data_IF_277185568682
#
_entry.id   IF_277185568682
#
_cell.length_a   1.000
_cell.length_b   1.000
_cell.length_c   1.000
_cell.angle_alpha   90.00
_cell.angle_beta   90.00
_cell.angle_gamma   90.00
#
_symmetry.space_group_name_H-M   'P 1'
#
loop_
_entity.id
_entity.type
_entity.pdbx_description
1 polymer ?
#
# COMPACT_ATOMS: atom_id res chain seq x y z
N UNK A 1 16.55 14.08 -2.58
CA UNK A 1 16.15 13.33 -1.42
C UNK A 1 17.18 12.15 -1.41
N UNK A 2 17.63 12.50 -0.21
CA UNK A 2 18.55 11.32 -0.08
C UNK A 2 18.19 10.42 1.01
N UNK A 3 18.42 8.81 0.92
CA UNK A 3 18.58 8.38 2.03
C UNK A 3 19.73 8.23 3.32
N UNK A 4 18.95 8.42 4.69
CA UNK A 4 20.00 7.81 5.66
C UNK A 4 19.96 7.07 6.72
N UNK A 5 20.78 5.99 6.93
CA UNK A 5 20.75 5.41 7.58
C UNK A 5 20.36 5.32 8.69
N UNK A 6 19.13 5.12 9.64
CA UNK A 6 18.77 5.44 10.91
C UNK A 6 18.65 3.82 12.14
N UNK A 7 18.25 3.19 11.52
CA UNK A 7 18.18 1.93 12.96
C UNK A 7 18.95 0.65 11.77
N UNK A 8 20.07 -0.33 13.03
CA UNK A 8 20.46 -1.34 13.00
C UNK A 8 19.52 -2.79 13.79
N UNK A 9 19.32 -3.43 12.67
CA UNK A 9 18.02 -4.32 13.57
C UNK A 9 18.61 -6.01 13.55
N UNK A 10 19.24 -5.79 15.21
CA UNK A 10 20.43 -7.27 14.77
C UNK A 10 19.63 -8.07 16.63
N UNK A 11 20.84 -9.49 16.61
CA UNK A 11 20.63 -10.24 17.55
C UNK A 11 19.32 -11.24 17.69
N UNK A 12 18.24 -11.22 16.30
CA UNK A 12 17.49 -11.93 16.95
C UNK A 12 16.96 -12.89 15.84
N UNK A 13 17.65 -12.52 14.45
CA UNK A 13 17.92 -13.58 13.64
C UNK A 13 19.32 -14.37 13.51
N UNK A 14 19.22 -16.29 13.43
CA UNK A 14 20.64 -16.41 13.61
C UNK A 14 20.68 -17.14 12.48
N UNK A 15 19.79 -17.56 11.43
CA UNK A 15 19.91 -17.87 10.25
C UNK A 15 19.63 -17.05 9.18
N UNK A 16 20.03 -17.25 8.10
CA UNK A 16 19.94 -16.17 6.72
C UNK A 16 18.22 -15.75 6.74
N UNK A 17 18.11 -14.54 6.54
CA UNK A 17 17.27 -13.38 6.41
C UNK A 17 16.93 -13.97 4.77
N UNK A 18 15.51 -14.01 4.72
CA UNK A 18 15.21 -14.46 3.08
C UNK A 18 14.05 -13.83 2.34
N UNK A 19 13.75 -12.85 3.60
CA UNK A 19 12.57 -12.01 2.72
C UNK A 19 12.48 -10.40 3.81
N UNK A 20 12.52 -9.69 3.74
CA UNK A 20 11.24 -8.04 4.28
C UNK A 20 10.62 -7.93 3.18
N UNK A 21 10.14 -7.92 4.23
CA UNK A 21 8.49 -6.82 3.53
C UNK A 21 7.78 -5.53 4.53
N UNK A 22 7.50 -4.30 3.94
CA UNK A 22 6.77 -3.22 4.69
C UNK A 22 5.50 -3.42 4.87
N UNK A 23 4.88 -3.63 6.20
CA UNK A 23 3.24 -3.37 5.99
C UNK A 23 2.92 -2.27 4.90
N UNK A 24 2.09 -2.10 4.64
CA UNK A 24 1.61 -1.18 3.37
C UNK A 24 0.55 -0.29 4.50
N UNK A 25 0.34 -0.75 5.45
CA UNK A 25 -0.71 0.26 6.31
C UNK A 25 0.11 1.00 7.32
N UNK A 26 0.80 -0.25 8.34
CA UNK A 26 1.50 0.22 9.53
C UNK A 26 2.55 0.37 9.46
N UNK A 27 3.64 1.15 10.09
CA UNK A 27 4.91 1.14 10.13
C UNK A 27 5.73 0.27 10.48
N UNK A 28 5.44 -1.42 10.07
CA UNK A 28 6.25 -2.37 10.15
C UNK A 28 6.62 -2.91 9.13
N UNK A 29 8.11 -3.61 9.73
CA UNK A 29 8.13 -4.66 8.97
C UNK A 29 8.17 -5.99 8.91
N UNK A 30 7.90 -7.12 8.41
CA UNK A 30 8.36 -8.15 8.65
C UNK A 30 9.32 -8.54 7.82
N UNK A 31 10.40 -9.27 8.98
CA UNK A 31 11.50 -10.24 8.31
C UNK A 31 11.06 -12.15 8.30
N UNK A 32 11.63 -12.50 7.50
CA UNK A 32 11.52 -14.14 7.75
C UNK A 32 13.04 -14.99 7.36
N UNK A 33 13.27 -15.64 7.99
CA UNK A 33 14.52 -16.66 7.64
C UNK A 33 14.35 -18.29 7.05
N UNK A 34 15.58 -19.13 6.74
CA UNK A 34 15.59 -19.97 6.55
C UNK A 34 15.31 -21.12 7.53
N UNK A 35 15.32 -20.46 8.63
CA UNK A 35 14.59 -22.06 9.75
C UNK A 35 13.38 -21.53 10.44
N UNK A 36 12.93 -20.38 9.72
CA UNK A 36 11.38 -20.77 9.72
C UNK A 36 11.30 -19.84 10.70
N UNK A 37 12.21 -18.65 11.55
CA UNK A 37 11.93 -17.34 12.38
C UNK A 37 10.97 -16.39 11.79
N UNK A 38 9.72 -16.24 12.02
CA UNK A 38 9.04 -14.47 11.57
C UNK A 38 9.48 -13.70 12.79
N UNK A 39 9.97 -12.22 12.11
CA UNK A 39 9.86 -11.03 13.11
C UNK A 39 9.05 -10.28 12.63
N UNK A 40 8.40 -9.28 13.40
CA UNK A 40 7.58 -8.37 12.99
C UNK A 40 8.32 -7.14 13.75
N UNK A 41 8.65 -5.97 13.46
CA UNK A 41 9.48 -5.16 13.77
C UNK A 41 8.79 -3.37 13.76
N UNK A 42 8.66 -3.15 14.69
CA UNK A 42 8.34 -1.51 14.83
C UNK A 42 9.14 -0.75 14.37
N UNK A 43 8.94 0.34 12.99
CA UNK A 43 10.31 0.66 12.23
C UNK A 43 10.58 1.97 13.42
N UNK A 44 9.75 2.49 13.70
CA UNK A 44 10.03 3.74 14.59
C UNK A 44 10.86 3.87 15.64
N UNK A 45 10.36 2.46 16.59
CA UNK A 45 11.43 2.24 17.75
C UNK A 45 12.22 1.67 17.29
N UNK A 46 12.41 0.41 16.65
CA UNK A 46 13.48 -0.39 16.66
C UNK A 46 13.13 -1.93 17.08
N UNK A 47 11.98 -2.00 17.66
CA UNK A 47 11.94 -2.73 18.49
C UNK A 47 11.33 -4.36 17.98
N UNK A 48 11.21 -5.38 18.00
CA UNK A 48 10.33 -6.13 17.39
C UNK A 48 9.34 -6.47 18.36
N UNK A 49 8.41 -6.59 17.81
CA UNK A 49 6.56 -6.36 17.96
C UNK A 49 6.77 -7.86 18.46
N UNK A 50 7.06 -9.00 17.90
CA UNK A 50 6.64 -10.77 17.96
C UNK A 50 7.39 -11.33 17.30
N UNK A 51 8.11 -12.10 17.91
CA UNK A 51 8.80 -13.50 17.06
C UNK A 51 8.19 -14.50 17.29
N UNK A 52 8.07 -15.33 16.01
CA UNK A 52 7.13 -16.74 16.04
C UNK A 52 8.15 -17.73 15.14
N UNK A 53 7.70 -18.36 15.73
CA UNK A 53 8.43 -20.14 15.71
C UNK A 53 7.65 -20.61 14.58
N UNK A 54 8.14 -20.56 13.29
CA UNK A 54 7.31 -21.65 11.68
C UNK A 54 8.11 -22.83 11.49
N UNK A 55 7.31 -23.59 11.17
CA UNK A 55 7.58 -24.96 10.91
C UNK A 55 8.20 -25.41 9.77
N UNK A 56 9.30 -24.59 9.62
CA UNK A 56 9.44 -24.59 8.03
C UNK A 56 10.29 -23.13 7.23
N UNK A 57 11.77 -23.28 6.47
CA UNK A 57 11.98 -22.21 6.24
C UNK A 57 10.98 -21.16 5.68
N UNK A 58 10.82 -19.83 5.67
CA UNK A 58 10.37 -19.08 4.90
C UNK A 58 10.94 -18.36 3.89
N UNK A 59 9.94 -18.84 2.64
CA UNK A 59 10.69 -18.59 1.37
C UNK A 59 10.00 -16.80 0.90
N UNK A 60 8.73 -16.52 1.58
CA UNK A 60 7.94 -15.22 1.43
C UNK A 60 6.62 -14.81 2.03
N UNK A 61 6.89 -13.85 2.84
CA UNK A 61 5.98 -13.19 3.14
C UNK A 61 4.93 -12.15 2.24
N UNK A 62 4.09 -11.96 2.57
CA UNK A 62 2.94 -10.85 1.95
C UNK A 62 1.76 -10.37 2.95
N UNK A 63 1.82 -9.29 3.17
CA UNK A 63 0.97 -8.03 3.87
C UNK A 63 -0.11 -7.95 3.24
N UNK A 64 -1.38 -8.03 4.40
CA UNK A 64 -2.63 -7.60 3.85
C UNK A 64 -2.51 -6.10 3.49
N UNK A 65 -3.15 -5.77 2.25
CA UNK A 65 -3.28 -4.51 1.85
C UNK A 65 -4.59 -4.08 2.77
N UNK A 66 -6.06 -4.59 3.27
CA UNK A 66 -7.28 -4.57 3.84
C UNK A 66 -6.54 -4.08 5.53
N UNK A 67 -5.81 -5.24 6.26
CA UNK A 67 -5.95 -5.83 7.68
C UNK A 67 -4.51 -5.37 8.31
N UNK A 68 -4.85 -4.09 8.69
CA UNK A 68 -2.89 -3.75 9.41
C UNK A 68 -1.90 -4.77 10.36
N UNK A 69 -2.88 -5.41 9.92
CA UNK A 69 -2.46 -6.89 11.36
C UNK A 69 -2.33 -8.24 10.99
N UNK A 70 -2.53 -8.40 9.35
CA UNK A 70 -2.33 -9.67 9.09
C UNK A 70 -1.24 -9.64 7.98
N UNK A 71 -0.44 -10.56 8.15
CA UNK A 71 0.36 -11.09 6.70
C UNK A 71 -0.25 -13.02 7.08
N UNK A 72 0.85 -12.95 5.75
CA UNK A 72 0.65 -14.05 4.97
C UNK A 72 1.91 -14.51 4.86
N UNK A 73 2.38 -15.83 5.32
CA UNK A 73 3.78 -16.51 5.15
C UNK A 73 3.87 -17.94 4.44
N UNK A 74 4.66 -17.65 3.75
CA UNK A 74 4.76 -18.87 2.32
C UNK A 74 6.10 -19.87 2.86
N UNK A 75 5.91 -20.85 2.61
CA UNK A 75 7.05 -21.67 3.67
C UNK A 75 7.47 -22.93 2.44
N UNK A 76 8.56 -23.47 2.46
CA UNK A 76 9.46 -23.95 1.55
C UNK A 76 8.93 -25.45 1.39
N UNK A 77 7.89 -25.93 2.40
CA UNK A 77 7.20 -27.31 1.86
C UNK A 77 5.42 -27.04 1.80
N UNK A 78 5.42 -25.68 0.82
CA UNK A 78 4.01 -25.47 0.54
C UNK A 78 2.43 -25.29 0.86
N UNK A 79 3.32 -25.27 2.61
CA UNK A 79 2.24 -24.11 3.58
C UNK A 79 2.21 -22.73 3.39
N UNK A 80 1.00 -22.22 2.98
CA UNK A 80 0.87 -20.49 3.48
C UNK A 80 0.30 -20.61 4.47
N UNK A 81 0.97 -20.13 5.24
CA UNK A 81 0.56 -19.55 6.85
C UNK A 81 -0.31 -17.90 6.86
N UNK A 82 -1.28 -17.82 7.70
CA UNK A 82 -2.20 -16.85 8.05
C UNK A 82 -1.76 -16.29 9.06
N UNK A 83 -1.38 -14.83 9.89
CA UNK A 83 -0.83 -14.44 10.69
C UNK A 83 -2.04 -13.00 10.95
N UNK A 84 -2.53 -13.12 11.92
CA UNK A 84 -3.76 -12.53 12.51
C UNK A 84 -3.24 -12.32 14.02
N UNK A 85 -3.21 -10.60 14.02
CA UNK A 85 -2.55 -10.15 14.90
C UNK A 85 -0.94 -10.18 15.38
N UNK A 86 -0.50 -11.05 14.59
CA UNK A 86 1.07 -11.22 14.96
C UNK A 86 1.43 -12.47 16.44
N UNK A 87 0.30 -13.59 16.48
CA UNK A 87 -0.08 -14.46 17.40
C UNK A 87 -0.47 -15.45 17.13
N UNK A 88 -0.09 -16.66 18.06
CA UNK A 88 0.03 -17.78 17.72
C UNK A 88 -1.81 -17.63 18.51
N UNK A 89 -2.40 -18.79 17.99
CA UNK A 89 -2.36 -19.80 16.99
C UNK A 89 -2.45 -18.75 15.52
N UNK A 90 -1.37 -19.65 14.06
CA UNK A 90 -1.94 -19.64 13.24
C UNK A 90 -2.67 -20.07 12.17
N UNK A 91 -2.94 -20.24 11.00
CA UNK A 91 -4.14 -20.63 10.35
C UNK A 91 -3.08 -21.10 8.88
N UNK A 92 -3.11 -22.66 8.50
CA UNK A 92 -2.99 -22.71 7.84
C UNK A 92 -3.88 -22.94 6.61
N UNK A 93 -3.52 -21.98 5.24
CA UNK A 93 -4.22 -22.01 4.39
C UNK A 93 -4.60 -23.09 3.30
N UNK A 94 -5.46 -23.66 2.87
CA UNK A 94 -6.19 -24.63 2.19
C UNK A 94 -5.36 -24.26 0.75
N UNK A 95 -3.96 -24.79 0.37
CA UNK A 95 -3.36 -24.19 -1.04
C UNK A 95 -3.81 -25.62 -1.73
N UNK A 96 -3.63 -27.16 -1.42
CA UNK A 96 -3.96 -28.09 -2.27
C UNK A 96 -3.06 -28.58 -2.69
N UNK A 97 -1.64 -28.18 -2.62
CA UNK A 97 -0.08 -28.65 -3.33
C UNK A 97 0.55 -29.15 -1.63
N UNK A 98 1.33 -30.23 -2.07
CA UNK A 98 1.95 -30.56 -0.75
C UNK A 98 4.00 -30.89 -1.03
N UNK A 99 4.21 -30.37 -0.19
CA UNK A 99 5.56 -30.66 -0.27
C UNK A 99 6.54 -29.71 -1.57
N UNK A 100 5.86 -28.59 -2.10
CA UNK A 100 6.40 -28.04 -3.14
C UNK A 100 6.65 -26.17 -2.15
N UNK A 101 7.47 -25.84 -2.96
CA UNK A 101 8.43 -24.32 -1.87
C UNK A 101 7.19 -23.73 -2.98
N UNK A 102 6.62 -22.80 -2.16
CA UNK A 102 5.83 -21.55 -2.16
C UNK A 102 6.92 -20.17 -2.46
N UNK A 103 6.73 -19.52 -3.94
CA UNK A 103 7.92 -19.14 -4.40
C UNK A 103 7.17 -17.69 -4.36
N UNK A 104 6.44 -17.28 -4.42
CA UNK A 104 5.56 -16.25 -4.36
C UNK A 104 4.17 -15.84 -3.89
N UNK A 105 3.70 -14.69 -2.71
CA UNK A 105 2.48 -14.36 -2.34
C UNK A 105 2.07 -12.88 -3.03
N UNK A 106 1.27 -12.59 -3.91
CA UNK A 106 0.87 -11.08 -3.63
C UNK A 106 -0.92 -11.17 -2.87
N UNK A 107 -0.95 -10.03 -2.40
CA UNK A 107 -1.98 -9.53 -2.05
C UNK A 107 -2.70 -8.22 -2.55
N UNK A 108 -4.23 -8.09 -2.61
CA UNK A 108 -4.96 -6.98 -3.55
C UNK A 108 -5.93 -6.51 -2.76
N UNK A 109 -6.37 -5.14 -2.68
CA UNK A 109 -7.38 -4.27 -2.16
C UNK A 109 -8.41 -4.99 -2.08
N UNK A 110 -8.57 -5.57 -3.15
CA UNK A 110 -9.90 -5.97 -3.05
C UNK A 110 -10.62 -7.74 -2.31
N UNK A 111 -9.36 -7.85 -1.92
CA UNK A 111 -9.37 -8.79 -1.03
C UNK A 111 -9.21 -10.43 -1.28
N UNK A 112 -8.47 -10.32 -2.61
CA UNK A 112 -7.98 -11.61 -3.54
C UNK A 112 -6.41 -11.72 -2.86
N UNK A 113 -6.20 -12.84 -3.03
CA UNK A 113 -4.86 -13.55 -2.85
C UNK A 113 -4.63 -14.07 -3.82
N UNK A 114 -3.03 -14.42 -4.30
CA UNK A 114 -2.69 -15.13 -5.40
C UNK A 114 -1.36 -15.55 -4.70
N UNK A 115 -1.05 -17.13 -5.03
CA UNK A 115 0.14 -17.63 -4.46
C UNK A 115 0.66 -18.28 -5.95
N UNK A 116 1.97 -19.02 -5.78
CA UNK A 116 2.62 -19.70 -6.47
C UNK A 116 3.66 -20.96 -5.72
N UNK A 117 3.20 -22.00 -5.95
CA UNK A 117 3.68 -22.94 -5.06
C UNK A 117 4.20 -24.36 -6.44
N UNK A 118 5.12 -24.53 -6.25
CA UNK A 118 6.00 -25.34 -7.10
C UNK A 118 5.56 -24.54 -8.84
N UNK A 119 5.13 -25.66 -9.72
CA UNK A 119 4.87 -24.57 -11.08
C UNK A 119 3.46 -23.86 -10.85
N UNK A 120 3.22 -24.29 -10.20
CA UNK A 120 1.10 -23.67 -10.15
C UNK A 120 0.90 -22.31 -9.33
N UNK A 121 -0.01 -21.75 -10.46
CA UNK A 121 -0.03 -20.60 -9.61
C UNK A 121 -1.84 -20.08 -9.22
N UNK A 122 -1.53 -20.13 -8.41
CA UNK A 122 -3.44 -20.19 -7.44
C UNK A 122 -3.83 -18.79 -7.37
N UNK A 123 -4.94 -18.42 -7.77
CA UNK A 123 -5.99 -17.60 -6.59
C UNK A 123 -7.20 -18.09 -5.81
N UNK A 124 -6.92 -17.84 -4.67
CA UNK A 124 -7.53 -17.09 -3.39
C UNK A 124 -8.40 -16.48 -2.72
N UNK A 125 -8.77 -17.01 -1.98
CA UNK A 125 -9.57 -15.90 -1.26
C UNK A 125 -10.32 -16.29 -0.16
N UNK A 126 -10.58 -15.66 0.91
CA UNK A 126 -11.18 -15.73 2.30
C UNK A 126 -12.18 -15.94 2.39
N UNK A 127 -12.76 -17.12 2.50
CA UNK A 127 -14.25 -18.02 2.93
C UNK A 127 -15.05 -17.41 4.04
N UNK A 128 -16.29 -17.63 4.23
CA UNK A 128 -16.80 -17.91 5.51
C UNK A 128 -16.24 -18.25 6.45
N UNK A 129 -15.66 -17.91 7.39
CA UNK A 129 -14.56 -18.54 8.91
C UNK A 129 -13.56 -18.26 8.63
N UNK A 130 -13.17 -17.63 7.63
CA UNK A 130 -11.70 -16.42 8.31
C UNK A 130 -10.44 -18.14 7.35
N UNK A 131 -11.15 -18.76 6.93
CA UNK A 131 -10.29 -19.81 6.35
C UNK A 131 -10.07 -19.60 4.80
N UNK A 132 -8.63 -19.23 4.20
CA UNK A 132 -7.91 -18.90 3.26
C UNK A 132 -8.39 -20.55 2.00
N UNK A 133 -8.61 -20.69 1.08
CA UNK A 133 -8.62 -21.51 0.14
C UNK A 133 -8.72 -21.17 -1.47
N UNK A 134 -7.88 -21.85 -2.16
CA UNK A 134 -7.30 -21.84 -3.40
C UNK A 134 -9.02 -21.74 -4.71
N UNK A 135 -9.36 -21.18 -4.93
CA UNK A 135 -10.32 -20.92 -6.04
C UNK A 135 -10.63 -20.91 -7.50
N UNK A 136 -9.01 -20.75 -8.10
CA UNK A 136 -8.54 -20.91 -9.42
C UNK A 136 -7.25 -21.09 -9.23
N UNK A 137 -7.50 -21.92 -10.76
CA UNK A 137 -5.75 -22.16 -10.82
C UNK A 137 -5.34 -22.05 -12.06
N UNK A 138 -4.14 -21.01 -12.50
CA UNK A 138 -4.23 -20.97 -13.61
C UNK A 138 -3.45 -21.90 -14.56
N UNK A 139 -3.74 -22.02 -15.57
CA UNK A 139 -3.32 -22.76 -16.60
C UNK A 139 -1.80 -22.20 -16.71
N UNK A 140 -0.88 -23.55 -17.79
CA UNK A 140 0.41 -23.40 -17.82
C UNK A 140 1.29 -22.17 -18.80
N UNK A 141 2.27 -21.58 -18.70
CA UNK A 141 1.99 -20.29 -19.68
C UNK A 141 2.33 -21.13 -21.30
N UNK A 142 1.82 -20.44 -22.14
CA UNK A 142 2.16 -21.18 -23.33
C UNK A 142 2.86 -20.16 -24.37
N UNK A 143 4.04 -20.62 -24.44
CA UNK A 143 4.71 -19.57 -25.36
C UNK A 143 4.70 -20.31 -26.64
N UNK A 144 4.65 -19.27 -27.68
CA UNK A 144 4.91 -19.60 -29.32
C UNK A 144 6.79 -19.09 -29.65
N UNK A 145 6.90 -20.20 -29.98
CA UNK A 145 7.92 -20.07 -30.96
C UNK A 145 9.55 -20.29 -30.45
N UNK A 146 9.57 -21.17 -29.35
CA UNK A 146 10.88 -22.02 -28.69
C UNK A 146 11.09 -23.12 -28.27
N UNK A 147 10.93 -24.30 -28.83
CA UNK A 147 10.96 -25.57 -28.16
C UNK A 147 11.65 -25.92 -26.64
N UNK A 148 13.11 -25.38 -27.17
CA UNK A 148 14.02 -25.46 -25.88
C UNK A 148 13.35 -24.98 -24.27
N UNK A 149 12.47 -23.59 -24.63
CA UNK A 149 12.16 -23.02 -23.65
C UNK A 149 10.81 -23.50 -23.05
N UNK A 150 9.75 -24.34 -23.90
CA UNK A 150 8.88 -25.25 -23.46
C UNK A 150 8.93 -26.37 -22.82
N UNK A 151 10.57 -26.88 -23.06
CA UNK A 151 10.96 -27.90 -21.66
C UNK A 151 11.16 -27.66 -20.75
N UNK A 152 11.68 -26.66 -19.97
CA UNK A 152 11.96 -25.84 -19.24
C UNK A 152 11.09 -26.05 -17.89
N UNK A 153 11.69 -26.62 -16.29
CA UNK A 153 10.18 -26.54 -15.83
C UNK A 153 9.54 -25.80 -15.36
N UNK A 154 7.87 -25.15 -15.45
CA UNK A 154 7.37 -23.83 -14.84
C UNK A 154 8.02 -23.44 -13.23
N UNK A 155 8.44 -22.35 -13.11
CA UNK A 155 8.93 -22.00 -12.08
C UNK A 155 8.30 -20.32 -12.09
N UNK A 156 7.07 -20.08 -11.56
CA UNK A 156 6.58 -18.87 -10.88
C UNK A 156 7.78 -18.23 -10.04
N UNK A 157 7.85 -16.60 -10.06
CA UNK A 157 8.78 -16.55 -9.56
C UNK A 157 8.41 -14.96 -8.45
N UNK A 158 7.73 -14.45 -9.34
CA UNK A 158 6.87 -13.13 -8.92
C UNK A 158 5.06 -12.58 -9.12
N UNK A 159 4.70 -12.28 -8.52
CA UNK A 159 2.88 -12.01 -8.52
C UNK A 159 2.66 -10.77 -8.63
N UNK A 160 2.06 -10.25 -9.69
CA UNK A 160 1.57 -8.83 -9.35
C UNK A 160 -0.17 -8.58 -10.02
N UNK A 161 -1.04 -7.95 -8.69
CA UNK A 161 -1.99 -7.85 -9.41
C UNK A 161 -2.15 -6.50 -10.56
N UNK A 162 -2.58 -6.90 -11.63
CA UNK A 162 -3.07 -5.61 -12.20
C UNK A 162 -4.37 -4.78 -12.27
N UNK A 163 -4.73 -3.93 -13.10
CA UNK A 163 -5.64 -3.00 -13.75
C UNK A 163 -6.67 -3.58 -12.57
N UNK A 164 -6.64 -3.14 -11.20
CA UNK A 164 -7.75 -3.47 -9.99
C UNK A 164 -7.93 -4.44 -9.71
N UNK A 165 -6.93 -5.25 -9.83
CA UNK A 165 -6.82 -6.77 -9.55
C UNK A 165 -7.91 -7.88 -10.41
N UNK A 166 -7.96 -7.60 -11.86
CA UNK A 166 -8.89 -8.12 -12.79
C UNK A 166 -7.86 -9.14 -13.63
N UNK A 167 -6.85 -8.80 -13.56
CA UNK A 167 -5.31 -8.90 -14.38
C UNK A 167 -4.16 -9.79 -13.56
N UNK A 168 -3.65 -10.35 -13.68
CA UNK A 168 -2.39 -10.67 -13.25
C UNK A 168 -1.20 -11.17 -13.85
N UNK A 169 -0.46 -10.13 -13.34
CA UNK A 169 1.17 -10.37 -14.17
C UNK A 169 2.08 -11.50 -13.04
N UNK A 170 2.59 -12.73 -14.02
CA UNK A 170 3.13 -13.48 -13.70
C UNK A 170 4.61 -13.51 -14.12
N UNK A 171 5.97 -13.57 -13.16
CA UNK A 171 7.53 -13.25 -13.95
C UNK A 171 7.74 -15.12 -13.48
N UNK A 172 7.65 -15.65 -14.58
CA UNK A 172 8.61 -17.25 -14.48
C UNK A 172 10.13 -17.06 -14.63
N UNK A 173 10.69 -18.09 -13.99
CA UNK A 173 12.15 -18.38 -13.92
C UNK A 173 12.80 -18.34 -15.67
N UNK A 174 12.18 -18.77 -16.31
CA UNK A 174 12.53 -19.56 -17.52
C UNK A 174 11.23 -18.90 -18.95
N UNK A 175 9.97 -19.16 -18.45
CA UNK A 175 8.88 -18.78 -19.75
C UNK A 175 8.75 -17.12 -19.50
N UNK A 176 9.23 -16.38 -19.34
CA UNK A 176 9.25 -14.36 -19.75
C UNK A 176 8.08 -14.59 -18.84
N UNK A 177 7.22 -13.25 -19.06
CA UNK A 177 6.60 -12.67 -18.22
C UNK A 177 5.14 -12.44 -18.75
N UNK A 178 3.96 -13.01 -18.62
CA UNK A 178 2.74 -13.52 -18.79
C UNK A 178 1.65 -12.46 -18.01
N UNK A 179 0.97 -11.99 -18.94
CA UNK A 179 -0.01 -11.34 -18.08
C UNK A 179 -1.72 -11.98 -18.69
N UNK A 180 -2.58 -12.56 -17.17
CA UNK A 180 -3.57 -13.34 -17.21
C UNK A 180 -4.62 -12.28 -16.95
N UNK A 181 -5.99 -12.95 -17.79
CA UNK A 181 -6.78 -12.17 -16.91
C UNK A 181 -7.89 -13.27 -15.98
N UNK A 182 -7.98 -12.90 -14.60
CA UNK A 182 -8.38 -13.55 -13.60
C UNK A 182 -10.58 -13.65 -13.58
N UNK A 183 -10.81 -13.33 -14.79
CA UNK A 183 -12.19 -13.60 -15.16
C UNK A 183 -12.75 -14.89 -15.84
N UNK A 184 -11.90 -14.32 -16.85
CA UNK A 184 -11.61 -15.75 -18.04
C UNK A 184 -10.44 -16.97 -18.11
N UNK A 185 -9.40 -16.78 -16.92
CA UNK A 185 -8.17 -17.41 -16.76
C UNK A 185 -7.91 -17.61 -18.27
N UNK A 186 -7.66 -16.70 -19.31
CA UNK A 186 -6.86 -16.89 -20.91
C UNK A 186 -5.63 -15.60 -20.74
N UNK A 187 -4.86 -16.41 -20.62
CA UNK A 187 -3.07 -15.53 -21.25
C UNK A 187 -3.83 -14.51 -22.26
N UNK A 188 -3.83 -13.00 -21.88
CA UNK A 188 -3.60 -11.41 -22.40
C UNK A 188 -2.48 -11.61 -23.23
N UNK A 189 -1.36 -11.44 -22.86
CA UNK A 189 -0.29 -11.09 -23.57
C UNK A 189 1.04 -11.65 -22.77
N UNK A 190 2.17 -11.77 -23.34
CA UNK A 190 3.43 -12.38 -22.86
C UNK A 190 4.69 -11.52 -23.87
N UNK A 191 5.54 -11.51 -22.82
CA UNK A 191 7.02 -10.93 -23.08
C UNK A 191 7.97 -12.14 -23.06
N UNK A 192 8.28 -12.49 -24.01
CA UNK A 192 9.14 -13.97 -23.93
C UNK A 192 10.57 -13.39 -23.78
N UNK A 193 11.04 -14.64 -23.47
CA UNK A 193 12.62 -14.08 -22.39
C UNK A 193 13.41 -14.08 -23.79
N UNK A 194 14.43 -13.31 -23.23
CA UNK A 194 15.56 -12.81 -24.38
C UNK A 194 16.75 -13.58 -24.50
N UNK A 195 18.02 -14.19 -25.35
CA UNK A 195 18.65 -14.44 -25.18
C UNK A 195 19.81 -13.85 -24.59
N UNK A 196 19.64 -12.62 -24.50
CA UNK A 196 20.06 -11.46 -23.06
C UNK A 196 19.89 -11.80 -21.73
N UNK A 197 18.91 -12.25 -21.67
CA UNK A 197 17.75 -12.40 -20.88
C UNK A 197 17.52 -13.94 -20.20
N UNK A 198 18.29 -14.70 -20.56
CA UNK A 198 17.21 -15.94 -19.68
C UNK A 198 16.95 -16.48 -19.28
N UNK A 199 16.99 -15.72 -17.50
CA UNK A 199 16.37 -15.83 -16.07
C UNK A 199 16.08 -14.79 -15.82
N UNK A 200 14.68 -14.89 -15.08
CA UNK A 200 14.21 -13.67 -14.28
C UNK A 200 14.47 -14.29 -13.08
N UNK A 201 14.68 -13.16 -12.21
CA UNK A 201 14.92 -13.68 -10.24
C UNK A 201 13.27 -12.89 -9.89
N UNK A 202 13.23 -11.82 -10.06
CA UNK A 202 11.96 -10.83 -9.38
C UNK A 202 12.00 -10.03 -10.15
N UNK A 203 10.49 -9.76 -9.85
CA UNK A 203 10.50 -8.83 -10.36
C UNK A 203 9.38 -7.70 -9.56
N UNK A 204 9.24 -6.32 -9.82
CA UNK A 204 8.01 -5.39 -9.19
C UNK A 204 7.30 -4.51 -10.33
N UNK A 205 6.29 -3.87 -9.91
CA UNK A 205 5.32 -3.04 -11.23
C UNK A 205 5.35 -1.93 -9.93
N UNK A 206 5.19 -1.27 -11.02
CA UNK A 206 5.39 0.91 -10.61
C UNK A 206 4.51 1.19 -11.18
N UNK A 207 3.43 1.28 -10.92
CA UNK A 207 1.79 1.58 -11.35
C UNK A 207 1.61 2.98 -11.70
N UNK A 208 2.18 3.80 -11.16
CA UNK A 208 2.32 5.53 -12.04
C UNK A 208 3.16 5.68 -12.71
N UNK A 209 3.64 5.09 -13.27
CA UNK A 209 4.36 5.07 -14.23
C UNK A 209 4.16 3.70 -15.31
N UNK A 210 3.03 2.69 -15.30
CA UNK A 210 2.93 1.59 -15.78
C UNK A 210 4.19 1.46 -16.18
N UNK A 211 5.06 0.77 -15.88
CA UNK A 211 6.29 -0.29 -16.06
C UNK A 211 6.47 -1.39 -14.93
N UNK A 212 7.33 -1.92 -15.80
CA UNK A 212 7.57 -3.40 -14.87
C UNK A 212 9.09 -3.54 -14.68
N UNK A 213 9.85 -3.46 -13.69
CA UNK A 213 11.06 -3.73 -13.29
C UNK A 213 11.92 -5.47 -12.96
N UNK A 214 12.35 -5.94 -13.86
CA UNK A 214 12.36 -7.57 -13.85
C UNK A 214 14.08 -7.08 -13.21
N UNK A 215 14.33 -8.33 -12.29
CA UNK A 215 15.72 -8.30 -12.14
C UNK A 215 16.28 -10.11 -12.83
N UNK A 216 16.94 -9.44 -13.84
CA UNK A 216 17.79 -10.84 -14.35
C UNK A 216 18.71 -11.23 -13.85
N UNK A 217 19.50 -12.27 -13.89
CA UNK A 217 20.39 -12.92 -13.09
C UNK A 217 21.89 -12.82 -13.91
N UNK A 218 21.73 -12.45 -15.00
CA UNK A 218 22.92 -12.46 -15.95
C UNK A 218 23.35 -11.15 -15.91
N UNK A 219 22.89 -9.84 -16.14
CA UNK A 219 22.94 -8.14 -16.94
C UNK A 219 22.48 -7.45 -16.09
N UNK A 220 21.80 -7.74 -14.70
CA UNK A 220 21.09 -6.35 -14.19
C UNK A 220 19.93 -6.31 -13.90
N UNK A 221 19.23 -5.36 -14.06
CA UNK A 221 17.93 -4.86 -13.77
C UNK A 221 17.15 -4.25 -15.04
N UNK A 222 16.00 -4.75 -15.63
CA UNK A 222 15.65 -4.09 -16.65
C UNK A 222 14.08 -3.57 -16.83
N UNK A 223 13.85 -2.62 -16.91
CA UNK A 223 12.46 -1.91 -16.78
C UNK A 223 11.43 -1.86 -18.14
N UNK A 224 10.46 -2.38 -18.25
CA UNK A 224 9.54 -2.78 -19.81
C UNK A 224 8.23 -1.78 -19.12
N UNK A 225 7.95 -1.18 -20.43
CA UNK A 225 6.79 -0.70 -20.34
C UNK A 225 5.31 -2.04 -20.28
N UNK A 226 4.52 -1.35 -19.71
CA UNK A 226 3.21 -2.57 -19.77
C UNK A 226 2.54 -2.15 -20.54
N UNK A 227 2.87 -0.87 -21.25
CA UNK A 227 1.61 -0.26 -22.23
C UNK A 227 2.41 -1.23 -23.93
N UNK A 228 3.21 -1.23 -23.91
CA UNK A 228 4.63 -1.30 -25.25
C UNK A 228 4.58 -2.61 -25.16
N UNK A 229 4.86 -3.17 -24.06
CA UNK A 229 5.92 -4.07 -23.80
C UNK A 229 7.15 -4.75 -24.72
N UNK A 230 7.30 -3.06 -24.41
CA UNK A 230 8.76 -3.24 -24.52
C UNK A 230 9.67 -2.46 -23.41
N UNK A 231 11.12 -2.72 -23.80
CA UNK A 231 12.63 -2.43 -22.83
C UNK A 231 12.34 -0.77 -23.14
N UNK A 232 12.61 -0.26 -21.77
CA UNK A 232 11.95 1.63 -21.71
C UNK A 232 13.54 1.62 -20.65
N UNK A 233 14.06 1.11 -20.14
CA UNK A 233 15.58 1.81 -19.24
C UNK A 233 16.33 0.08 -19.17
N UNK A 234 17.57 0.05 -18.34
CA UNK A 234 18.56 -0.82 -18.28
C UNK A 234 18.68 -0.36 -17.14
N UNK A 235 18.52 -0.84 -16.04
CA UNK A 235 19.27 -0.34 -14.81
C UNK A 235 21.10 -1.53 -14.52
N UNK A 236 22.01 -0.73 -14.99
CA UNK A 236 23.26 -1.68 -14.86
C UNK A 236 23.77 -1.81 -13.47
N UNK A 237 23.48 -3.02 -12.99
CA UNK A 237 23.83 -3.29 -11.84
C UNK A 237 25.19 -3.75 -11.31
N UNK A 238 26.21 -3.53 -10.79
CA UNK A 238 26.94 -4.32 -10.31
C UNK A 238 27.27 -6.05 -9.76
N UNK A 239 26.80 -6.81 -11.39
CA UNK A 239 26.85 -7.84 -10.98
C UNK A 239 27.76 -8.86 -10.88
N UNK A 240 28.72 -9.58 -10.13
CA UNK A 240 29.49 -10.57 -10.51
C UNK A 240 28.64 -11.68 -11.28
N UNK A 241 28.36 -11.73 -12.53
CA UNK A 241 27.33 -12.47 -13.41
C UNK A 241 28.08 -14.19 -13.35
N UNK A 242 29.07 -14.23 -12.25
CA UNK A 242 29.41 -16.04 -12.19
C UNK A 242 28.36 -16.66 -10.98
N UNK A 243 28.36 -15.78 -10.55
CA UNK A 243 27.70 -16.12 -8.69
C UNK A 243 25.73 -16.47 -9.19
N UNK A 244 25.40 -16.49 -10.59
CA UNK A 244 23.87 -16.83 -10.81
C UNK A 244 22.78 -16.36 -9.59
N UNK A 245 22.71 -15.54 -8.78
CA UNK A 245 22.00 -15.47 -7.54
C UNK A 245 21.07 -14.55 -7.48
N UNK A 246 19.75 -14.87 -7.68
CA UNK A 246 18.75 -13.57 -7.74
C UNK A 246 18.38 -12.74 -6.56
N UNK A 247 18.52 -11.50 -7.29
CA UNK A 247 18.60 -9.90 -7.02
C UNK A 247 16.89 -9.89 -6.39
N UNK A 248 16.63 -9.57 -5.30
CA UNK A 248 15.29 -9.03 -5.06
C UNK A 248 15.38 -7.54 -5.06
N UNK A 249 14.23 -7.42 -6.21
CA UNK A 249 13.67 -6.11 -6.48
C UNK A 249 12.77 -5.17 -5.54
N UNK A 250 12.89 -3.83 -5.36
CA UNK A 250 11.97 -3.56 -4.70
C UNK A 250 11.29 -2.15 -4.93
N UNK A 251 9.98 -1.45 -4.73
CA UNK A 251 9.58 -0.08 -5.60
C UNK A 251 9.23 0.37 -4.58
N UNK A 252 9.50 2.12 -4.76
CA UNK A 252 8.42 2.92 -3.62
C UNK A 252 7.56 3.07 -4.55
N UNK A 253 6.47 3.01 -4.03
CA UNK A 253 4.74 3.31 -3.99
C UNK A 253 4.74 4.45 -3.85
N UNK A 254 4.14 4.81 -4.62
CA UNK A 254 3.77 6.65 -5.63
C UNK A 254 5.32 7.32 -5.89
N UNK A 255 6.28 6.61 -6.56
CA UNK A 255 6.88 6.97 -6.89
C UNK A 255 7.69 6.28 -8.58
N UNK A 256 8.55 6.96 -8.93
CA UNK A 256 9.02 6.55 -10.31
C UNK A 256 10.47 5.45 -9.90
N UNK A 257 10.65 5.31 -8.25
CA UNK A 257 11.71 4.52 -7.79
C UNK A 257 11.82 3.06 -7.85
N UNK A 258 12.76 2.25 -7.98
CA UNK A 258 13.37 1.41 -8.13
C UNK A 258 14.58 1.07 -7.56
N UNK A 259 14.82 -0.19 -6.26
CA UNK A 259 15.47 -0.86 -5.41
C UNK A 259 16.27 -2.30 -5.82
N UNK A 260 17.46 -2.03 -5.93
CA UNK A 260 18.29 -3.33 -6.29
C UNK A 260 19.12 -3.58 -4.92
N UNK A 261 19.41 -4.93 -4.55
CA UNK A 261 20.68 -4.30 -4.26
C UNK A 261 22.02 -5.03 -5.14
N UNK A 262 23.38 -4.94 -4.27
CA UNK A 262 24.42 -5.17 -5.31
C UNK A 262 25.20 -6.15 -4.39
N UNK A 263 26.05 -7.04 -4.95
CA UNK A 263 27.24 -8.12 -4.76
C UNK A 263 27.84 -8.02 -3.68
N UNK A 264 28.61 -5.94 -4.03
CA UNK A 264 29.31 -5.42 -3.24
C UNK A 264 29.02 -5.14 -1.52
N UNK A 265 27.31 -5.84 -1.13
CA UNK A 265 27.42 -5.34 0.20
C UNK A 265 26.76 -3.71 0.09
N UNK A 266 26.19 -3.31 -1.25
CA UNK A 266 25.66 -1.48 -1.66
C UNK A 266 24.33 -1.96 -1.81
N UNK A 267 23.42 -1.15 -2.02
CA UNK A 267 21.99 -0.83 -2.41
C UNK A 267 21.93 0.07 -3.70
N UNK A 268 21.43 -0.06 -4.33
CA UNK A 268 21.23 1.33 -5.61
C UNK A 268 19.70 1.67 -5.71
N UNK A 269 19.60 2.87 -5.90
CA UNK A 269 18.38 3.29 -5.80
C UNK A 269 18.66 4.32 -7.20
N UNK A 270 17.52 3.67 -7.86
CA UNK A 270 17.39 3.97 -9.60
C UNK A 270 15.75 4.80 -9.57
N UNK A 271 16.11 6.09 -10.19
CA UNK A 271 14.70 6.86 -10.93
C UNK A 271 14.38 5.99 -11.93
N UNK A 272 13.60 5.02 -12.45
CA UNK A 272 13.33 4.45 -13.37
C UNK A 272 12.79 5.03 -14.48
N UNK A 273 12.21 6.36 -14.34
CA UNK A 273 11.59 7.27 -15.31
C UNK A 273 12.74 8.16 -16.18
N UNK A 274 13.71 8.53 -15.55
CA UNK A 274 15.37 9.08 -16.06
C UNK A 274 15.94 8.36 -16.47
N UNK A 275 16.16 7.12 -16.40
CA UNK A 275 17.09 5.97 -16.01
C UNK A 275 18.44 6.37 -15.73
N UNK A 276 18.25 7.17 -14.41
CA UNK A 276 19.15 7.74 -13.54
C UNK A 276 19.24 6.97 -11.74
N UNK A 277 21.16 6.55 -11.45
CA UNK A 277 20.63 5.83 -10.70
C UNK A 277 21.08 7.12 -9.42
N UNK A 278 19.96 7.58 -8.55
CA UNK A 278 19.98 8.33 -7.59
C UNK A 278 20.79 8.64 -6.24
N UNK A 279 20.75 6.96 -6.08
CA UNK A 279 22.33 7.12 -4.90
C UNK A 279 22.22 5.85 -4.71
N UNK A 280 23.32 5.60 -3.90
CA UNK A 280 24.14 4.53 -3.82
C UNK A 280 24.38 4.42 -2.15
N UNK A 281 23.88 3.12 -1.01
CA UNK A 281 23.70 3.00 0.43
C UNK A 281 24.85 1.67 0.50
N UNK A 282 25.51 2.13 1.11
CA UNK A 282 26.54 1.58 1.51
C UNK A 282 26.17 0.55 2.77
N UNK A 283 25.10 -0.35 2.54
CA UNK A 283 25.64 -1.38 3.54
C UNK A 283 26.28 -2.29 4.71
N UNK A 284 27.10 -3.16 3.49
CA UNK A 284 28.51 -3.79 4.16
C UNK A 284 29.33 -3.29 3.35
N UNK A 285 30.80 -3.47 4.19
CA UNK A 285 31.68 -3.28 2.84
C UNK A 285 32.14 -4.22 1.57
N UNK A 286 31.30 -5.67 1.88
CA UNK A 286 31.37 -7.00 1.28
C UNK A 286 30.21 -7.46 1.89
N UNK A 287 29.55 -8.71 0.41
CA UNK A 287 28.28 -9.65 0.57
C UNK A 287 27.06 -8.99 0.11
N UNK A 288 26.38 -9.98 -0.63
CA UNK A 288 25.61 -9.84 -1.69
C UNK A 288 24.14 -9.25 -0.42
N UNK A 289 23.83 -8.23 -0.90
CA UNK A 289 22.25 -7.77 -0.52
C UNK A 289 21.17 -8.84 -1.48
N UNK A 290 21.32 -9.60 -0.48
CA UNK A 290 19.95 -10.07 -1.40
C UNK A 290 18.44 -10.06 -1.36
N UNK A 291 18.26 -9.60 -0.54
CA UNK A 291 16.56 -9.07 0.39
C UNK A 291 16.58 -7.58 0.50
N UNK A 292 16.03 -7.00 -0.26
CA UNK A 292 15.43 -5.28 0.20
C UNK A 292 13.85 -4.71 -0.15
N UNK A 293 13.60 -4.09 0.72
CA UNK A 293 11.88 -3.95 0.79
C UNK A 293 12.23 -2.46 0.92
N UNK A 294 11.13 -1.89 0.68
CA UNK A 294 10.97 -0.73 -0.04
C UNK A 294 9.50 -0.34 0.68
N UNK A 295 9.12 1.26 1.11
CA UNK A 295 7.58 1.42 1.39
C UNK A 295 7.91 2.95 2.08
N UNK A 296 6.86 3.67 1.21
CA UNK A 296 6.40 5.11 1.41
C UNK A 296 5.40 4.82 2.89
N UNK A 297 5.61 5.55 3.27
CA UNK A 297 4.33 6.24 4.84
C UNK A 297 4.42 7.83 5.13
N UNK A 298 3.04 8.50 4.25
CA UNK A 298 2.96 9.88 4.53
C UNK A 298 3.96 10.45 3.81
N UNK A 299 5.07 11.11 4.64
CA UNK A 299 6.16 12.30 4.03
C UNK A 299 7.42 11.11 3.77
N UNK A 300 7.62 9.97 4.69
CA UNK A 300 9.20 9.16 5.26
C UNK A 300 8.67 7.70 3.54
N UNK A 301 10.03 8.14 3.06
CA UNK A 301 10.17 7.06 2.68
C UNK A 301 10.96 6.22 3.22
N UNK A 302 10.83 4.47 3.27
CA UNK A 302 11.49 3.86 3.95
C UNK A 302 12.24 2.61 3.11
N UNK A 303 13.51 2.40 3.51
CA UNK A 303 14.21 0.76 2.83
C UNK A 303 14.76 0.21 3.72
N UNK A 304 14.35 -1.24 3.32
CA UNK A 304 15.17 -1.88 4.73
C UNK A 304 16.38 -3.11 3.48
N UNK A 305 17.07 -3.51 4.07
CA UNK A 305 18.22 -3.99 3.46
C UNK A 305 18.80 -5.03 4.30
N UNK A 306 19.56 -6.61 3.97
CA UNK A 306 19.88 -7.55 4.72
C UNK A 306 21.02 -7.79 3.49
N UNK A 307 22.68 -8.23 4.03
CA UNK A 307 23.86 -8.56 3.32
C UNK A 307 23.67 -10.62 3.38
N UNK A 308 23.73 -11.17 3.23
CA UNK A 308 24.02 -12.73 3.46
C UNK A 308 25.42 -12.66 4.21
N UNK A 309 25.39 -13.26 5.54
CA UNK A 309 26.09 -13.07 6.43
C UNK A 309 25.69 -14.15 7.56
N UNK A 310 26.94 -14.86 8.17
CA UNK A 310 26.78 -15.93 9.45
C UNK A 310 25.80 -15.19 10.83
N UNK A 311 26.11 -14.31 10.82
CA UNK A 311 24.83 -12.80 11.36
C UNK A 311 24.27 -12.14 10.90
N UNK A 312 23.18 -12.03 10.07
CA UNK A 312 22.28 -11.09 9.66
C UNK A 312 22.18 -10.18 10.26
N UNK A 313 22.36 -9.06 9.87
CA UNK A 313 21.75 -7.35 9.78
C UNK A 313 20.70 -7.05 9.25
N UNK A 314 20.05 -6.16 9.85
CA UNK A 314 18.86 -5.54 8.51
C UNK A 314 19.02 -4.28 8.89
N UNK A 315 19.60 -3.25 7.90
CA UNK A 315 19.45 -1.80 7.88
C UNK A 315 18.06 -1.13 7.71
N UNK A 316 17.68 -0.58 8.73
CA UNK A 316 17.04 0.82 8.06
C UNK A 316 17.03 2.23 7.78
N UNK A 317 16.64 2.38 6.07
CA UNK A 317 17.07 3.84 5.93
C UNK A 317 15.61 4.52 5.25
N UNK A 318 16.15 5.68 5.55
CA UNK A 318 14.87 6.80 5.97
C UNK A 318 15.56 7.65 4.87
N UNK A 319 13.99 8.19 4.13
CA UNK A 319 14.28 9.55 3.40
C UNK A 319 12.76 10.55 3.57
N UNK A 320 13.37 11.90 3.91
CA UNK A 320 12.00 12.36 3.91
C UNK A 320 11.65 13.03 2.50
N UNK A 321 10.44 12.90 2.33
CA UNK A 321 10.01 13.27 1.34
C UNK A 321 9.29 15.00 1.37
N UNK A 322 9.49 16.36 0.72
CA UNK A 322 9.33 17.77 0.61
C UNK A 322 7.88 17.21 0.31
N UNK A 323 6.55 17.38 1.33
CA UNK A 323 5.37 16.94 0.81
C UNK A 323 5.17 18.71 0.54
N UNK A 324 4.05 18.93 0.01
CA UNK A 324 3.01 20.44 -0.04
C UNK A 324 2.15 20.13 0.99
N UNK A 325 1.90 21.35 1.69
CA UNK A 325 1.00 21.03 3.13
C UNK A 325 -0.55 20.38 2.35
N UNK A 326 -1.24 20.67 0.93
CA UNK A 326 -1.98 20.24 0.72
C UNK A 326 -2.46 18.35 0.24
N UNK A 327 -0.95 17.99 -0.04
CA UNK A 327 -0.83 16.75 -0.07
C UNK A 327 -0.89 15.65 0.97
N UNK A 328 0.13 16.34 2.55
CA UNK A 328 -0.60 16.34 4.03
C UNK A 328 -1.81 16.18 4.66
N UNK A 329 -2.83 16.88 3.66
CA UNK A 329 -4.27 17.19 4.50
C UNK A 329 -5.17 16.03 3.69
N UNK A 330 -4.92 15.93 2.05
CA UNK A 330 -5.81 14.82 1.56
C UNK A 330 -5.30 13.55 2.02
N UNK A 331 -4.11 13.05 2.18
CA UNK A 331 -3.80 11.61 2.70
C UNK A 331 -3.80 11.31 4.10
N UNK A 332 -3.92 12.45 4.93
CA UNK A 332 -4.47 12.22 6.32
C UNK A 332 -6.20 12.34 6.49
N UNK A 333 -6.82 12.70 5.57
CA UNK A 333 -8.77 12.94 5.42
C UNK A 333 -8.76 11.24 5.06
N UNK A 334 -7.97 10.45 3.57
CA UNK A 334 -8.26 9.44 3.52
C UNK A 334 -8.06 8.32 4.59
N UNK A 335 -7.00 8.66 5.71
CA UNK A 335 -7.18 7.39 6.46
C UNK A 335 -8.01 7.76 8.34
N UNK A 336 -8.89 8.50 7.72
CA UNK A 336 -9.55 8.79 8.94
C UNK A 336 -10.70 8.77 8.93
N UNK A 337 -11.73 8.52 7.99
CA UNK A 337 -12.91 8.62 7.42
C UNK A 337 -13.24 7.35 6.82
N UNK A 338 -13.74 6.25 7.37
CA UNK A 338 -14.76 5.50 6.51
C UNK A 338 -15.07 6.07 5.26
N UNK A 339 -15.86 5.39 3.92
CA UNK A 339 -16.38 6.25 3.17
C UNK A 339 -17.38 6.34 3.64
N UNK A 340 -18.43 5.84 4.06
CA UNK A 340 -19.75 5.98 5.12
C UNK A 340 -19.92 7.71 5.54
N UNK A 341 -18.53 7.81 5.94
CA UNK A 341 -18.46 9.55 6.94
C UNK A 341 -18.10 10.17 6.00
N UNK A 342 -17.54 10.38 5.04
CA UNK A 342 -17.45 11.18 3.70
C UNK A 342 -18.52 11.11 2.99
N UNK A 343 -19.20 10.16 2.63
CA UNK A 343 -20.55 10.29 1.79
C UNK A 343 -21.66 10.50 2.79
N UNK A 344 -21.42 11.33 4.39
CA UNK A 344 -22.37 11.74 5.12
C UNK A 344 -22.29 13.08 5.02
N UNK A 345 -20.76 13.42 4.79
CA UNK A 345 -20.50 15.03 4.90
C UNK A 345 -20.86 15.51 3.26
N UNK A 346 -20.55 15.16 2.64
CA UNK A 346 -21.18 15.03 0.77
C UNK A 346 -22.85 15.28 0.79
N UNK A 347 -23.16 13.92 1.60
CA UNK A 347 -24.58 13.79 1.50
C UNK A 347 -25.45 15.35 2.02
N UNK A 348 -25.05 15.53 3.30
CA UNK A 348 -25.17 17.20 4.40
C UNK A 348 -25.29 18.62 3.28
N UNK A 349 -23.98 18.68 3.08
CA UNK A 349 -23.41 19.43 2.00
C UNK A 349 -24.44 19.81 0.72
N UNK A 350 -24.86 18.92 0.68
CA UNK A 350 -26.29 18.79 -0.72
C UNK A 350 -27.15 19.17 -0.59
N UNK A 351 -27.43 18.33 0.82
CA UNK A 351 -28.68 18.32 1.93
C UNK A 351 -28.96 20.14 1.92
N UNK A 352 -27.77 20.68 1.97
CA UNK A 352 -27.36 22.18 1.92
C UNK A 352 -27.63 23.10 1.63
N UNK A 353 -27.16 22.97 0.50
CA UNK A 353 -27.38 23.44 -1.19
C UNK A 353 -28.84 23.20 -1.60
N UNK A 354 -29.17 22.08 -1.37
CA UNK A 354 -30.48 22.10 -1.99
C UNK A 354 -31.48 22.84 -1.22
N UNK A 355 -31.19 22.40 -0.21
CA UNK A 355 -32.24 24.00 1.37
C UNK A 355 -32.02 25.44 0.75
N UNK A 356 -30.77 25.67 0.13
CA UNK A 356 -30.52 27.01 0.36
C UNK A 356 -31.36 27.48 -1.46
N UNK A 357 -31.14 26.72 -2.72
CA UNK A 357 -31.88 26.50 -3.18
C UNK A 357 -33.13 26.96 -3.73
N UNK A 358 -33.88 25.67 -2.72
CA UNK A 358 -35.12 25.90 -2.37
C UNK A 358 -35.59 27.45 -2.00
N UNK A 359 -34.56 27.70 -0.90
CA UNK A 359 -35.01 29.18 -0.35
C UNK A 359 -34.48 30.15 -1.35
N UNK A 360 -33.76 30.44 -2.20
CA UNK A 360 -33.31 31.78 -3.82
C UNK A 360 -34.39 31.76 -4.56
N UNK A 361 -35.11 30.19 -4.56
CA UNK A 361 -36.28 30.02 -5.37
C UNK A 361 -37.78 30.39 -5.02
N UNK A 362 -37.47 30.48 -3.68
CA UNK A 362 -38.82 31.34 -3.00
C UNK A 362 -39.47 32.65 -3.76
N UNK A 363 -38.71 33.07 -4.89
CA UNK A 363 -38.71 34.33 -5.49
C UNK A 363 -40.07 34.53 -6.56
N UNK A 364 -40.15 33.00 -6.86
CA UNK A 364 -40.57 32.45 -8.36
C UNK A 364 -41.99 31.56 -8.10
N UNK A 365 -42.01 31.20 -6.35
CA UNK A 365 -43.50 30.53 -5.72
C UNK A 365 -44.98 31.32 -5.16
N UNK A 366 -44.05 32.92 -5.26
CA UNK A 366 -44.60 33.84 -4.40
C UNK A 366 -46.11 33.74 -5.17
N UNK A 367 -47.08 32.74 -5.90
CA UNK A 367 -48.18 32.49 -7.18
C UNK A 367 -49.07 31.68 -6.32
N UNK A 368 -49.36 30.96 -5.32
CA UNK A 368 -49.89 30.00 -5.01
C UNK A 368 -49.90 28.86 -3.66
N UNK A 369 -50.80 29.53 -2.47
CA UNK A 369 -51.15 28.42 -1.73
C UNK A 369 -50.68 28.17 -0.49
N UNK A 370 -51.24 28.66 0.71
CA UNK A 370 -50.86 28.26 2.12
C UNK A 370 -50.50 26.94 2.36
N UNK A 371 -50.52 25.99 1.73
CA UNK A 371 -49.78 24.53 2.22
C UNK A 371 -48.39 24.43 1.30
N UNK A 372 -47.67 25.36 0.78
CA UNK A 372 -46.09 24.87 0.35
C UNK A 372 -45.19 25.42 1.72
N UNK A 373 -46.01 26.83 2.56
CA UNK A 373 -45.35 27.47 3.81
C UNK A 373 -45.37 26.12 4.99
N UNK A 374 -46.04 25.36 5.01
CA UNK A 374 -46.29 24.31 5.87
C UNK A 374 -45.21 23.09 6.06
N UNK A 375 -45.47 22.31 4.74
CA UNK A 375 -44.59 21.69 4.31
C UNK A 375 -43.17 22.12 4.70
N UNK A 376 -42.92 23.11 3.74
CA UNK A 376 -41.47 23.76 4.02
C UNK A 376 -41.27 24.08 5.57
N UNK A 377 -41.81 24.25 6.57
CA UNK A 377 -41.84 24.24 8.03
C UNK A 377 -41.19 22.95 8.10
N UNK A 378 -42.52 21.73 7.90
CA UNK A 378 -41.82 20.42 8.44
C UNK A 378 -41.05 19.64 8.04
N UNK A 379 -40.31 20.19 6.64
CA UNK A 379 -39.25 19.53 6.14
C UNK A 379 -38.30 20.19 7.12
N UNK A 380 -38.21 21.70 7.23
CA UNK A 380 -37.14 22.16 7.66
C UNK A 380 -37.06 21.55 9.41
N UNK A 381 -37.81 21.54 10.00
CA UNK A 381 -38.07 20.86 11.65
C UNK A 381 -37.38 19.22 11.38
N UNK A 382 -37.59 18.69 10.38
CA UNK A 382 -37.00 17.15 10.04
C UNK A 382 -35.65 17.04 9.85
N UNK A 383 -35.40 17.93 9.20
CA UNK A 383 -33.59 18.17 9.07
C UNK A 383 -33.16 18.46 9.92
N UNK A 384 -33.12 19.70 10.60
CA UNK A 384 -32.60 20.12 11.86
C UNK A 384 -32.84 19.34 12.64
N UNK A 385 -33.61 18.46 13.35
CA UNK A 385 -33.83 17.64 14.78
C UNK A 385 -33.35 16.10 13.74
N UNK A 386 -33.21 15.60 12.84
CA UNK A 386 -32.41 14.22 12.50
C UNK A 386 -31.17 14.49 11.16
N UNK A 387 -30.74 15.55 10.96
CA UNK A 387 -29.42 15.82 10.52
C UNK A 387 -28.95 17.00 11.27
N UNK A 388 -29.36 18.16 11.09
CA UNK A 388 -28.00 19.35 11.69
C UNK A 388 -28.26 19.02 13.73
N UNK A 389 -28.88 18.73 14.04
CA UNK A 389 -28.24 18.62 15.66
C UNK A 389 -27.51 17.21 16.15
N UNK A 390 -27.52 16.12 15.42
CA UNK A 390 -26.42 14.83 15.37
C UNK A 390 -25.31 15.71 14.84
N UNK A 391 -25.28 16.06 14.03
CA UNK A 391 -24.28 16.42 13.20
C UNK A 391 -23.63 17.52 13.96
N UNK A 392 -24.57 18.90 14.72
CA UNK A 392 -23.76 19.67 15.18
C UNK A 392 -23.15 18.77 16.89
N UNK A 393 -23.60 17.92 17.57
CA UNK A 393 -23.86 17.08 18.40
C UNK A 393 -21.89 16.34 18.14
N UNK A 394 -22.24 15.91 16.83
CA UNK A 394 -20.78 15.33 16.48
C UNK A 394 -19.76 15.82 16.05
N UNK A 395 -19.91 17.23 15.03
CA UNK A 395 -18.76 18.19 15.09
C UNK A 395 -18.17 18.87 16.48
N UNK A 396 -19.15 18.74 17.22
CA UNK A 396 -19.39 19.77 18.99
C UNK A 396 -17.94 18.44 19.41
N UNK A 397 -18.30 17.49 19.33
CA UNK A 397 -17.40 16.01 20.02
C UNK A 397 -16.17 15.87 19.32
N UNK A 398 -16.42 16.00 17.43
CA UNK A 398 -15.09 16.16 17.09
C UNK A 398 -14.19 17.13 17.41
N UNK A 399 -14.65 18.16 17.30
CA UNK A 399 -14.01 19.37 18.01
C UNK A 399 -13.61 19.70 18.87
N UNK A 400 -14.16 18.79 19.91
CA UNK A 400 -13.69 19.33 21.13
C UNK A 400 -11.93 18.14 21.92
N UNK A 401 -12.53 16.70 20.58
CA UNK A 401 -11.00 15.87 20.52
C UNK A 401 -10.43 16.28 19.74
N UNK A 402 -10.41 16.62 18.54
CA UNK A 402 -9.40 17.41 17.58
C UNK A 402 -8.89 18.85 18.49
N UNK A 403 -9.22 19.56 19.27
CA UNK A 403 -8.83 20.81 20.11
C UNK A 403 -7.97 20.05 20.63
N UNK A 404 -8.47 19.12 21.69
CA UNK A 404 -7.15 18.05 22.75
C UNK A 404 -6.47 17.61 21.74
N UNK A 405 -6.22 17.03 21.04
CA UNK A 405 -5.07 16.31 20.39
C UNK A 405 -4.54 17.17 19.83
N UNK A 406 -4.83 18.41 18.92
CA UNK A 406 -4.55 19.58 18.47
C UNK A 406 -3.23 20.46 19.84
N UNK A 407 -3.99 19.88 21.18
CA UNK A 407 -3.11 20.88 22.31
C UNK A 407 -2.38 19.77 22.88
N UNK A 408 -2.23 18.70 22.67
CA UNK A 408 -1.48 17.40 22.71
C UNK A 408 -0.35 17.61 21.19
N UNK A 409 -0.79 18.12 20.11
CA UNK A 409 0.41 17.75 19.37
C UNK A 409 1.18 19.52 19.04
N UNK A 410 0.77 20.30 19.62
CA UNK A 410 1.13 21.70 19.95
C UNK A 410 2.33 22.30 21.06
N UNK A 411 2.82 20.93 21.58
CA UNK A 411 3.94 21.23 22.40
C UNK A 411 5.08 20.99 22.20
N UNK A 412 5.41 21.46 20.46
CA UNK A 412 6.40 21.84 19.63
C UNK A 412 6.22 23.28 19.60
N UNK A 413 7.38 24.03 19.88
CA UNK A 413 7.40 25.39 19.75
C UNK A 413 8.04 25.90 18.42
N UNK A 414 7.64 27.06 18.17
CA UNK A 414 8.13 28.40 17.43
C UNK A 414 8.43 28.84 15.73
N UNK A 415 7.53 27.76 14.83
CA UNK A 415 7.41 28.37 13.45
C UNK A 415 6.70 28.85 12.58
N UNK A 416 5.49 29.06 13.45
CA UNK A 416 4.10 29.27 12.26
C UNK A 416 3.15 29.65 13.35
N UNK A 417 3.29 31.31 13.88
CA UNK A 417 2.35 31.80 14.61
C UNK A 417 1.46 32.60 13.57
N UNK A 418 2.06 32.93 12.72
CA UNK A 418 1.37 34.27 11.99
C UNK A 418 0.13 33.93 11.08
N UNK A 419 0.45 32.42 10.57
CA UNK A 419 -0.62 31.82 9.76
C UNK A 419 -1.49 31.28 10.19
N UNK A 420 -1.55 30.71 11.29
CA UNK A 420 -2.40 29.94 12.54
C UNK A 420 -3.53 31.04 12.50
N UNK A 421 -2.61 32.09 13.51
CA UNK A 421 -3.48 33.14 13.54
C UNK A 421 -4.91 33.94 12.74
N UNK A 422 -4.52 34.05 11.55
CA UNK A 422 -5.17 34.32 10.46
C UNK A 422 -6.30 33.33 10.16
N UNK A 423 -6.04 31.75 10.55
CA UNK A 423 -6.89 30.98 10.42
C UNK A 423 -7.92 30.97 10.87
N UNK A 424 -7.53 31.04 12.30
CA UNK A 424 -8.35 31.38 13.29
C UNK A 424 -9.12 32.36 13.63
N UNK A 425 -8.77 33.64 13.41
CA UNK A 425 -9.67 34.43 12.89
C UNK A 425 -10.50 34.63 11.89
N UNK A 426 -10.24 34.13 10.85
CA UNK A 426 -11.43 34.03 9.52
C UNK A 426 -12.25 32.57 10.11
N UNK A 427 -11.66 31.67 11.37
CA UNK A 427 -12.82 30.85 11.33
C UNK A 427 -14.15 31.95 12.79
N UNK A 428 -13.17 32.35 13.33
CA UNK A 428 -14.16 33.63 14.64
C UNK A 428 -15.01 34.73 13.74
N UNK A 429 -14.55 34.70 12.87
CA UNK A 429 -15.03 35.81 12.04
C UNK A 429 -16.28 35.32 11.35
N UNK A 430 -16.10 33.82 10.62
CA UNK A 430 -17.35 32.91 10.28
C UNK A 430 -18.59 32.33 11.24
N UNK A 431 -18.03 32.61 12.84
CA UNK A 431 -18.68 32.04 13.31
C UNK A 431 -19.71 33.41 13.88
N UNK A 432 -18.81 34.82 14.29
CA UNK A 432 -19.59 36.24 14.38
C UNK A 432 -20.85 36.04 13.14
N UNK A 433 -20.48 35.85 12.16
CA UNK A 433 -21.18 36.22 10.82
C UNK A 433 -22.79 35.05 11.15
N UNK A 434 -22.77 33.78 11.34
CA UNK A 434 -23.38 33.07 11.28
C UNK A 434 -24.27 33.50 12.63
N UNK A 435 -23.77 33.91 13.85
CA UNK A 435 -24.52 34.41 14.90
C UNK A 435 -24.99 35.95 15.07
N UNK A 436 -24.51 36.26 13.69
CA UNK A 436 -25.44 38.05 13.54
C UNK A 436 -26.46 37.19 12.38
N UNK A 437 -26.45 36.52 11.57
CA UNK A 437 -27.73 35.97 10.81
C UNK A 437 -28.66 34.97 11.65
N UNK A 438 -28.57 35.34 12.93
CA UNK A 438 -28.99 34.04 13.98
C UNK A 438 -29.87 35.53 14.80
N UNK A 439 -29.62 36.43 15.01
CA UNK A 439 -30.02 38.09 15.48
C UNK A 439 -31.19 38.50 14.46
N UNK A 440 -31.05 38.56 13.30
CA UNK A 440 -31.72 38.84 12.10
C UNK A 440 -33.12 38.14 12.23
N UNK A 441 -33.10 36.95 12.06
CA UNK A 441 -33.83 36.16 12.53
C UNK A 441 -35.03 35.97 13.55
N UNK A 442 -34.73 36.97 15.13
CA UNK A 442 -35.44 37.38 15.79
C UNK A 442 -36.27 38.45 16.05
N UNK A 443 -35.96 39.27 14.68
CA UNK A 443 -37.18 40.62 14.90
C UNK A 443 -38.45 40.08 14.34
N UNK A 444 -38.83 39.07 13.92
CA UNK A 444 -39.61 38.44 13.81
C UNK A 444 -40.99 38.50 14.60
N UNK A 445 -40.69 38.43 16.07
CA UNK A 445 -41.71 38.02 17.15
C UNK A 445 -41.97 38.93 17.70
N UNK A 446 -41.88 40.28 17.76
CA UNK A 446 -41.97 41.35 18.63
C UNK A 446 -42.77 42.44 18.06
N UNK A 447 -43.91 42.57 17.25
CA UNK A 447 -45.06 43.22 16.24
C UNK A 447 -46.15 42.29 16.16
N UNK A 448 -46.60 41.54 17.53
CA UNK A 448 -48.09 41.03 17.86
C UNK A 448 -48.22 41.26 19.26
N UNK A 449 -47.98 42.33 20.05
CA UNK A 449 -48.74 42.80 21.69
C UNK A 449 -48.19 44.21 21.77
N UNK A 450 -49.23 45.02 20.20
CA UNK A 450 -50.08 45.52 20.94
C UNK A 450 -51.17 46.09 19.72
#
# INVERSE_FOLDING_TARGET
MHFERTQELEGVHQARVKWLEFSPISPHLASGDDAGLLVVWDIRTGQAITTLGLKGGISVIAWDQNKRDRLFAGLDKGDVLVIDSFKTPYHSAKTGVIGAPVHAITTSSNGRLAWAIGSEVHIACEMRGGSWVTVDILPAPVLHGNRQITDQPIRPRSLHFHKRSSQLIVSYLYHGIVCWDLSTSIQLWDIPPTTSQPTIGYSVTLPDISTLVISDMATGAVAYSLKDRKVVGKLNLQLQGERNVPIVVAALRGTSRAICGNHDGSVSVWDVAHDEMSQRLHHAADGLVQCVAAQTYIDEEFLASTVVKDKPVIKIWKSRRGLSMYQIVIYRYEGYFEASVVFIIVISLLGLTLAWLLYSHEGFLAGTCDYGHSFVQWVGEILHRHIASPAEAFLGTVSLKMKAKLRQWLNIEEAIGDKVGEAIEAIEEVAKEVAKAKRKTRWGKDIFDM
#
